data_IF_356728909684
#
_entry.id   IF_356728909684
#
_cell.length_a   1.000
_cell.length_b   1.000
_cell.length_c   1.000
_cell.angle_alpha   90.00
_cell.angle_beta   90.00
_cell.angle_gamma   90.00
#
_symmetry.space_group_name_H-M   'P 1'
#
loop_
_entity.id
_entity.type
_entity.pdbx_description
1 polymer ?
#
# COMPACT_ATOMS: atom_id res chain seq x y z
N UNK A 1 10.93 27.99 19.10
CA UNK A 1 10.99 27.64 19.28
C UNK A 1 10.85 27.49 19.38
N UNK A 2 10.34 27.81 19.45
CA UNK A 2 10.21 27.34 19.82
C UNK A 2 9.79 26.62 19.71
N UNK A 3 9.14 27.24 20.30
CA UNK A 3 8.88 26.59 20.49
C UNK A 3 8.63 26.74 19.67
N UNK A 4 8.20 27.06 19.43
CA UNK A 4 8.04 26.82 19.45
C UNK A 4 7.52 26.24 19.77
N UNK A 5 7.33 26.43 19.78
CA UNK A 5 6.63 25.92 19.69
C UNK A 5 6.50 25.48 19.81
N UNK A 6 6.16 24.97 19.26
CA UNK A 6 5.72 24.54 19.65
C UNK A 6 5.03 23.13 18.66
N UNK A 7 4.48 23.38 17.80
CA UNK A 7 3.85 22.55 17.69
C UNK A 7 4.01 22.30 15.92
N UNK A 8 4.10 23.44 15.31
CA UNK A 8 3.83 23.16 13.86
C UNK A 8 5.32 22.01 13.64
N UNK A 9 6.17 21.65 14.12
CA UNK A 9 6.97 20.72 13.87
C UNK A 9 6.48 19.54 13.87
N UNK A 10 5.76 18.98 14.34
CA UNK A 10 4.49 18.02 13.92
C UNK A 10 4.71 18.03 12.41
N UNK A 11 3.79 18.82 12.24
CA UNK A 11 3.33 19.19 10.78
C UNK A 11 4.00 18.82 10.02
N UNK A 12 5.05 18.91 10.33
CA UNK A 12 6.41 18.45 9.00
C UNK A 12 6.91 17.75 9.31
N UNK A 13 6.55 16.68 10.15
CA UNK A 13 7.19 15.56 10.50
C UNK A 13 7.34 14.41 9.60
N UNK A 14 6.28 14.22 9.02
CA UNK A 14 5.68 13.08 7.95
C UNK A 14 4.68 13.10 6.96
N UNK A 15 5.15 12.29 5.66
CA UNK A 15 3.76 12.56 4.97
C UNK A 15 2.60 11.60 5.39
N UNK A 16 1.57 11.97 4.71
CA UNK A 16 0.75 11.44 5.13
C UNK A 16 0.63 9.56 4.55
N UNK A 17 0.16 8.75 5.04
CA UNK A 17 -0.03 7.19 4.87
C UNK A 17 -0.81 7.72 3.62
N UNK A 18 -0.47 6.99 2.24
CA UNK A 18 -1.46 6.78 0.89
C UNK A 18 -2.69 5.92 1.43
N UNK A 19 -3.40 6.49 0.61
CA UNK A 19 -4.65 5.93 1.07
C UNK A 19 -4.83 4.54 -0.21
N UNK A 20 -5.20 3.26 1.01
CA UNK A 20 -5.01 2.23 0.23
C UNK A 20 -5.92 1.00 0.80
N UNK A 21 -6.90 0.37 -0.06
CA UNK A 21 -7.72 -0.75 0.78
C UNK A 21 -7.29 -1.83 -0.31
N UNK A 22 -7.71 -3.01 0.06
CA UNK A 22 -7.57 -4.46 -0.71
C UNK A 22 -8.26 -5.20 0.03
N UNK A 23 -8.85 -6.22 -0.80
CA UNK A 23 -9.54 -7.62 -0.27
C UNK A 23 -9.28 -8.53 -0.76
N UNK A 24 -9.21 -9.87 -0.60
CA UNK A 24 -9.46 -10.92 -1.52
C UNK A 24 -11.16 -11.55 -2.50
N UNK A 25 -10.45 -11.76 -3.17
CA UNK A 25 -11.03 -11.98 -4.56
C UNK A 25 -11.71 -13.48 -4.46
N UNK A 26 -12.50 -13.98 -5.48
CA UNK A 26 -12.71 -15.50 -5.50
C UNK A 26 -11.49 -15.94 -6.84
N UNK A 27 -11.31 -16.87 -6.70
CA UNK A 27 -9.79 -17.80 -7.51
C UNK A 27 -9.04 -17.59 -7.31
N UNK A 28 -8.70 -17.43 -5.80
CA UNK A 28 -7.55 -16.71 -5.22
C UNK A 28 -6.65 -15.87 -5.97
N UNK A 29 -7.48 -14.64 -6.03
CA UNK A 29 -7.20 -13.29 -6.59
C UNK A 29 -7.23 -12.62 -5.45
N UNK A 30 -5.92 -11.39 -5.69
CA UNK A 30 -6.97 -10.16 -4.46
C UNK A 30 -6.98 -8.76 -5.42
N UNK A 31 -7.52 -8.04 -4.78
CA UNK A 31 -8.02 -6.42 -5.55
C UNK A 31 -7.11 -5.39 -4.31
N UNK A 32 -6.48 -5.00 -5.09
CA UNK A 32 -5.72 -3.68 -4.29
C UNK A 32 -5.97 -2.45 -4.96
N UNK A 33 -6.19 -1.33 -4.37
CA UNK A 33 -6.46 -0.27 -4.73
C UNK A 33 -5.38 0.87 -3.89
N UNK A 34 -4.85 1.66 -4.81
CA UNK A 34 -3.66 2.22 -4.20
C UNK A 34 -4.03 3.81 -4.82
N UNK A 35 -4.91 4.56 -4.31
CA UNK A 35 -5.33 5.50 -4.61
C UNK A 35 -6.54 5.54 -5.67
N UNK A 36 -6.42 5.94 -6.98
CA UNK A 36 -7.46 5.37 -7.87
C UNK A 36 -7.14 4.56 -8.80
N UNK A 37 -5.93 3.58 -8.61
CA UNK A 37 -5.13 2.69 -9.34
C UNK A 37 -5.54 1.38 -8.70
N UNK A 38 -6.17 0.43 -9.63
CA UNK A 38 -6.57 -0.91 -9.00
C UNK A 38 -5.94 -2.13 -9.38
N UNK A 39 -5.37 -2.81 -8.95
CA UNK A 39 -4.14 -3.99 -9.10
C UNK A 39 -5.22 -5.04 -8.88
N UNK A 40 -5.05 -6.02 -9.90
CA UNK A 40 -5.74 -7.32 -9.67
C UNK A 40 -4.21 -8.50 -9.77
N UNK A 41 -4.19 -9.12 -8.27
CA UNK A 41 -3.01 -10.00 -7.94
C UNK A 41 -3.53 -11.65 -7.76
N UNK A 42 -2.48 -12.37 -8.67
CA UNK A 42 -3.03 -13.84 -8.45
C UNK A 42 -2.18 -14.46 -7.51
N UNK A 43 -2.81 -15.21 -6.42
CA UNK A 43 -1.84 -15.67 -5.46
C UNK A 43 -2.18 -17.49 -5.40
N UNK A 44 -2.12 -17.69 -6.88
CA UNK A 44 -2.15 -18.91 -6.62
C UNK A 44 -1.01 -19.57 -6.46
N UNK A 45 0.04 -19.29 -6.42
CA UNK A 45 1.58 -19.93 -5.97
C UNK A 45 1.36 -19.97 -4.46
N UNK A 46 0.06 -19.46 -3.83
CA UNK A 46 0.03 -19.39 -2.58
C UNK A 46 -1.29 -20.36 -1.35
N UNK A 47 -2.19 -21.49 -2.97
CA UNK A 47 -3.11 -21.52 -2.67
C UNK A 47 -3.20 -22.73 -1.43
N UNK A 48 -1.86 -23.59 -1.75
CA UNK A 48 -2.39 -24.57 -0.49
C UNK A 48 -2.31 -23.83 0.64
N UNK A 49 -1.25 -23.04 0.88
CA UNK A 49 -1.40 -22.39 2.42
C UNK A 49 -2.73 -21.29 2.71
N UNK A 50 -3.50 -21.19 1.65
CA UNK A 50 -4.41 -20.10 1.45
C UNK A 50 -5.51 -21.39 2.07
N UNK A 51 -5.87 -22.46 1.53
CA UNK A 51 -6.61 -23.79 1.53
C UNK A 51 -6.32 -24.13 3.37
N UNK A 52 -5.32 -24.41 3.59
CA UNK A 52 -5.15 -24.88 5.04
C UNK A 52 -5.11 -23.88 5.88
N UNK A 53 -5.31 -22.84 5.36
CA UNK A 53 -5.93 -21.30 6.74
C UNK A 53 -7.38 -21.65 6.87
N UNK A 54 -8.04 -22.71 5.42
CA UNK A 54 -9.65 -22.34 5.36
C UNK A 54 -9.74 -20.94 4.96
N UNK A 55 -9.29 -20.22 4.32
CA UNK A 55 -9.71 -18.93 3.45
C UNK A 55 -10.30 -19.24 2.21
N UNK A 56 -9.92 -20.31 1.36
CA UNK A 56 -10.40 -21.01 0.13
C UNK A 56 -10.87 -22.21 0.24
N UNK A 57 -11.72 -22.84 -0.33
CA UNK A 57 -11.91 -24.14 -0.83
C UNK A 57 -12.62 -23.98 -1.92
N UNK A 58 -11.44 -24.83 -2.61
CA UNK A 58 -11.90 -25.17 -4.07
C UNK A 58 -12.32 -23.74 -5.29
N UNK A 59 -11.55 -22.86 -4.71
CA UNK A 59 -11.19 -21.96 -5.49
C UNK A 59 -12.33 -20.46 -4.80
N UNK A 60 -13.43 -21.12 -4.02
CA UNK A 60 -14.30 -20.00 -2.96
C UNK A 60 -13.77 -20.08 -2.06
N UNK A 61 -13.66 -18.24 -1.64
CA UNK A 61 -13.64 -17.56 -0.69
C UNK A 61 -14.55 -17.62 0.68
N UNK A 62 -14.36 -18.75 1.61
CA UNK A 62 -14.78 -18.91 3.00
C UNK A 62 -15.80 -17.33 3.54
N UNK A 63 -15.22 -16.71 3.25
CA UNK A 63 -15.34 -15.01 4.28
C UNK A 63 -14.84 -14.10 3.91
N UNK A 64 -15.16 -12.75 3.38
CA UNK A 64 -14.81 -11.40 3.29
C UNK A 64 -13.58 -11.05 4.31
N UNK A 65 -12.22 -11.11 3.20
CA UNK A 65 -10.77 -10.94 4.11
C UNK A 65 -10.36 -9.50 3.45
N UNK A 66 -10.00 -8.80 4.16
CA UNK A 66 -9.20 -7.21 4.02
C UNK A 66 -7.92 -7.43 3.98
N UNK A 67 -7.41 -6.86 2.97
CA UNK A 67 -6.01 -6.86 2.97
C UNK A 67 -5.23 -5.72 4.30
N UNK A 68 -4.28 -5.94 4.82
CA UNK A 68 -3.80 -4.99 5.67
C UNK A 68 -2.46 -4.48 4.99
N UNK A 69 -2.77 -3.25 5.27
CA UNK A 69 -1.81 -2.11 5.02
C UNK A 69 -0.96 -1.00 6.31
N UNK A 70 0.45 -1.66 6.34
CA UNK A 70 1.33 -1.27 7.45
C UNK A 70 1.14 0.47 7.52
N UNK A 71 1.94 1.22 8.25
CA UNK A 71 2.23 2.20 8.48
C UNK A 71 3.52 2.35 7.85
N UNK A 72 4.12 3.23 7.61
CA UNK A 72 5.49 3.80 6.96
C UNK A 72 6.67 2.31 7.95
N UNK A 73 6.89 1.91 7.11
CA UNK A 73 8.31 0.37 7.57
C UNK A 73 9.70 1.65 7.50
N UNK A 74 9.75 2.61 6.62
CA UNK A 74 10.90 3.08 6.32
C UNK A 74 10.63 4.71 5.72
N UNK A 75 10.74 5.84 6.04
CA UNK A 75 10.97 7.02 5.67
C UNK A 75 11.87 7.46 5.33
N UNK A 76 12.63 8.18 3.96
CA UNK A 76 13.64 8.21 4.35
C UNK A 76 13.72 9.44 3.53
N UNK A 77 14.83 10.58 3.83
CA UNK A 77 14.57 12.14 3.33
C UNK A 77 15.19 11.80 2.27
N UNK A 78 14.88 12.49 0.77
CA UNK A 78 15.78 12.20 -0.74
C UNK A 78 15.50 13.39 -1.38
N UNK A 79 16.80 13.78 -2.24
CA UNK A 79 16.05 14.97 -3.32
C UNK A 79 15.62 14.66 -4.54
N UNK A 80 14.58 15.07 -4.76
CA UNK A 80 13.87 15.24 -5.62
C UNK A 80 13.97 16.03 -6.95
N UNK A 81 13.06 15.66 -7.88
CA UNK A 81 13.39 16.58 -9.23
C UNK A 81 12.67 18.05 -8.86
N UNK A 82 11.57 18.11 -7.65
CA UNK A 82 11.03 19.52 -7.11
C UNK A 82 11.83 20.28 -5.62
N UNK A 83 13.13 19.57 -5.55
CA UNK A 83 13.54 19.79 -4.17
C UNK A 83 13.84 18.65 -3.11
N UNK A 84 13.92 18.97 -1.86
CA UNK A 84 13.92 17.57 -0.91
C UNK A 84 12.36 17.46 -0.45
N UNK A 85 12.34 15.81 -0.39
CA UNK A 85 11.22 15.14 -0.27
C UNK A 85 11.43 13.96 0.51
N UNK A 86 10.40 12.97 1.02
CA UNK A 86 10.52 11.75 1.34
C UNK A 86 10.74 10.60 0.89
N UNK A 87 10.84 9.46 0.85
CA UNK A 87 10.46 7.76 0.08
C UNK A 87 9.83 7.25 1.44
N UNK A 88 8.74 6.83 1.20
CA UNK A 88 8.46 5.77 2.36
C UNK A 88 7.48 4.76 1.37
N UNK A 89 7.71 3.58 2.65
CA UNK A 89 7.70 2.20 2.12
C UNK A 89 6.73 1.92 3.21
N UNK A 90 5.38 1.21 2.65
CA UNK A 90 4.55 0.76 3.47
C UNK A 90 4.33 -0.63 2.79
N UNK A 91 4.04 -1.49 3.81
CA UNK A 91 3.73 -2.96 3.23
C UNK A 91 2.24 -4.00 3.25
N UNK A 92 1.42 -4.24 2.13
CA UNK A 92 0.31 -5.07 1.85
C UNK A 92 0.42 -6.62 2.53
N UNK A 93 -0.38 -6.51 3.35
CA UNK A 93 -0.28 -7.85 4.09
C UNK A 93 -1.61 -8.83 4.01
N UNK A 94 -1.49 -10.04 3.53
CA UNK A 94 -2.69 -10.77 3.43
C UNK A 94 -2.95 -11.37 4.59
N UNK A 95 -3.35 -13.09 4.51
CA UNK A 95 -4.17 -13.71 5.56
C UNK A 95 -2.58 -14.48 6.36
N UNK A 96 -1.56 -14.60 5.48
CA UNK A 96 -0.67 -15.75 5.58
C UNK A 96 0.21 -14.86 6.21
N UNK A 97 0.60 -15.78 7.71
CA UNK A 97 1.71 -15.22 8.23
C UNK A 97 2.85 -15.02 7.84
N UNK A 98 4.04 -14.23 8.04
CA UNK A 98 5.12 -14.05 7.32
C UNK A 98 5.19 -13.85 5.54
N UNK A 99 4.18 -13.57 4.70
CA UNK A 99 4.34 -13.60 3.55
C UNK A 99 3.32 -12.13 3.14
N UNK A 100 4.29 -10.71 3.03
CA UNK A 100 3.55 -10.04 1.82
C UNK A 100 2.65 -9.86 0.78
N UNK A 101 2.16 -9.00 0.14
CA UNK A 101 1.34 -9.30 -1.17
C UNK A 101 2.46 -8.40 -1.77
N UNK A 102 3.20 -7.79 -1.01
CA UNK A 102 3.79 -6.19 -1.80
C UNK A 102 4.33 -4.90 -1.27
N UNK A 103 4.96 -4.19 -1.65
CA UNK A 103 5.31 -2.84 -0.87
C UNK A 103 4.66 -1.82 -1.57
N UNK A 104 4.10 -0.92 -1.05
CA UNK A 104 3.43 0.20 -1.25
C UNK A 104 4.72 1.57 -1.54
N UNK A 105 5.33 2.25 -2.26
CA UNK A 105 6.24 3.50 -2.32
C UNK A 105 5.44 4.43 -2.98
N UNK A 106 6.31 5.60 -2.20
CA UNK A 106 5.75 6.85 -2.18
C UNK A 106 6.70 7.68 -2.00
N UNK A 107 6.47 8.97 -2.77
CA UNK A 107 7.82 9.80 -3.31
C UNK A 107 7.01 10.93 -2.95
N UNK A 108 7.23 11.83 -2.35
CA UNK A 108 6.79 13.38 -1.15
C UNK A 108 7.37 14.55 -1.42
N UNK A 109 7.34 15.29 -1.67
CA UNK A 109 7.69 16.55 -1.67
C UNK A 109 6.85 17.59 -0.76
N UNK A 110 8.28 18.38 0.03
CA UNK A 110 6.81 19.42 1.00
C UNK A 110 6.92 21.15 0.32
N UNK A 111 5.96 21.37 0.09
CA UNK A 111 5.82 22.63 -0.91
C UNK A 111 4.60 22.87 -0.19
N UNK A 112 5.17 24.41 0.88
CA UNK A 112 3.80 25.60 0.87
C UNK A 112 3.33 24.69 1.87
N UNK A 113 3.62 24.05 2.81
CA UNK A 113 3.08 23.79 3.87
C UNK A 113 2.58 22.48 3.81
N UNK A 114 2.85 21.92 2.69
CA UNK A 114 1.91 20.57 2.71
C UNK A 114 2.74 19.71 1.64
N UNK A 115 2.74 17.93 2.14
CA UNK A 115 3.49 17.15 1.66
C UNK A 115 2.40 16.91 0.46
N UNK A 116 3.13 16.87 -1.06
CA UNK A 116 1.97 16.73 -1.90
C UNK A 116 3.40 15.45 -2.60
N UNK A 117 2.48 14.91 -3.03
CA UNK A 117 2.98 13.42 -3.76
C UNK A 117 2.99 13.65 -4.93
N UNK A 118 4.27 12.82 -5.14
CA UNK A 118 5.07 13.06 -6.59
C UNK A 118 4.93 11.64 -7.55
N UNK A 119 5.16 10.42 -6.66
CA UNK A 119 5.26 9.29 -7.50
C UNK A 119 4.49 8.71 -6.24
N UNK A 120 4.02 7.06 -6.78
CA UNK A 120 3.46 5.96 -6.07
C UNK A 120 3.41 5.28 -6.96
N UNK A 121 4.06 3.87 -6.44
CA UNK A 121 4.41 2.42 -7.24
C UNK A 121 3.80 1.36 -5.99
N UNK A 122 3.20 0.23 -6.55
CA UNK A 122 3.36 -0.82 -5.79
C UNK A 122 3.74 -2.08 -6.90
N UNK A 123 5.17 -2.51 -5.81
CA UNK A 123 5.87 -3.84 -6.13
C UNK A 123 4.92 -5.05 -5.48
N UNK A 124 4.45 -5.78 -6.26
CA UNK A 124 4.38 -7.17 -6.21
C UNK A 124 5.05 -8.40 -5.97
N UNK A 125 4.74 -8.91 -5.15
CA UNK A 125 5.69 -9.83 -5.07
C UNK A 125 4.70 -11.50 -5.34
N UNK A 126 3.55 -10.97 -5.72
CA UNK A 126 2.62 -11.85 -6.71
C UNK A 126 2.73 -11.73 -8.02
N UNK A 127 2.34 -12.92 -9.26
CA UNK A 127 1.90 -12.04 -10.45
C UNK A 127 0.77 -10.98 -10.25
N UNK A 128 1.02 -10.21 -11.12
CA UNK A 128 -0.05 -8.44 -11.21
C UNK A 128 -1.11 -9.37 -12.96
N UNK A 129 -1.22 -9.49 -12.27
CA UNK A 129 -2.62 -9.98 -13.55
C UNK A 129 -3.25 -9.37 -14.36
N UNK A 130 -3.48 -8.22 -13.87
CA UNK A 130 -4.17 -6.64 -14.61
C UNK A 130 -4.22 -5.70 -13.90
N UNK A 131 -3.94 -4.03 -14.18
CA UNK A 131 -4.31 -3.07 -13.61
C UNK A 131 -4.94 -2.03 -14.32
N UNK A 132 -5.84 -1.29 -13.84
CA UNK A 132 -6.60 0.10 -14.16
C UNK A 132 -6.76 1.14 -13.50
N UNK A 133 -6.87 2.40 -13.94
CA UNK A 133 -7.49 3.56 -13.19
C UNK A 133 -9.05 3.53 -12.95
N UNK A 134 -9.56 3.75 -11.27
CA UNK A 134 -10.75 3.74 -11.48
C UNK A 134 -10.88 5.17 -11.65
N UNK A 135 -12.13 5.54 -12.22
CA UNK A 135 -12.43 6.75 -12.89
C UNK A 135 -13.29 7.36 -11.54
N UNK A 136 -13.23 8.55 -11.08
CA UNK A 136 -14.00 9.50 -10.14
C UNK A 136 -15.52 9.51 -10.90
N UNK A 137 -16.68 10.15 -10.05
CA UNK A 137 -17.96 10.10 -10.60
C UNK A 137 -18.10 11.38 -10.70
#
# INVERSE_FOLDING_TARGET
SYSFKNNRKKDLSAPPLVKTTGKLLQNYRAELKVLNQVHIIDLKKSKKDLEKLGVYKNGQLQADVELSISDYLQLKPIITTTGKGMRGIQRVKGPIPNKSLGEIISVWYFREGAWMLQDIEYISNYKKMYHYIEMGE
#
